data_IF_964061146996
#
_entry.id   IF_964061146996
#
_cell.length_a   1.000
_cell.length_b   1.000
_cell.length_c   1.000
_cell.angle_alpha   90.00
_cell.angle_beta   90.00
_cell.angle_gamma   90.00
#
_symmetry.space_group_name_H-M   'P 1'
#
loop_
_entity.id
_entity.type
_entity.pdbx_description
1 polymer ?
#
# COMPACT_ATOMS: atom_id res chain seq x y z
N UNK A 1 67.73 61.80 17.39
CA UNK A 1 66.92 62.19 15.95
C UNK A 1 66.39 60.73 15.25
N UNK A 2 67.78 60.09 15.56
CA UNK A 2 67.58 58.78 14.67
C UNK A 2 66.63 57.89 15.93
N UNK A 3 66.98 57.91 17.11
CA UNK A 3 66.28 57.59 18.11
C UNK A 3 64.74 57.36 17.78
N UNK A 4 64.66 58.59 17.92
CA UNK A 4 63.01 59.18 17.72
C UNK A 4 62.46 58.77 16.37
N UNK A 5 62.97 58.67 15.40
CA UNK A 5 62.61 58.03 13.92
C UNK A 5 62.32 56.83 13.92
N UNK A 6 63.86 56.01 14.76
CA UNK A 6 63.59 54.31 14.82
C UNK A 6 62.26 54.24 15.83
N UNK A 7 61.57 55.13 16.66
CA UNK A 7 60.83 54.50 17.51
C UNK A 7 59.53 54.72 16.89
N UNK A 8 59.25 55.71 16.02
CA UNK A 8 58.24 56.25 15.41
C UNK A 8 57.51 54.84 14.13
N UNK A 9 59.03 54.61 13.34
CA UNK A 9 59.16 53.47 12.45
C UNK A 9 58.63 52.12 13.23
N UNK A 10 58.66 52.18 14.56
CA UNK A 10 58.28 50.69 15.33
C UNK A 10 56.78 50.78 15.62
N UNK A 11 56.71 52.02 15.69
CA UNK A 11 54.84 52.23 16.21
C UNK A 11 54.04 52.48 15.18
N UNK A 12 54.78 52.68 13.98
CA UNK A 12 53.65 52.79 12.40
C UNK A 12 53.79 51.01 12.00
N UNK A 13 54.97 50.59 12.27
CA UNK A 13 54.95 48.93 12.03
C UNK A 13 53.96 48.28 12.76
N UNK A 14 53.92 48.74 14.05
CA UNK A 14 53.04 47.89 15.50
C UNK A 14 51.44 48.45 14.90
N UNK A 15 50.93 49.39 14.43
CA UNK A 15 50.09 49.95 14.12
C UNK A 15 49.45 49.51 12.72
N UNK A 16 50.44 49.03 11.98
CA UNK A 16 50.05 48.68 10.51
C UNK A 16 49.70 46.97 10.53
N UNK A 17 50.39 46.16 11.59
CA UNK A 17 49.99 44.80 11.79
C UNK A 17 48.95 44.85 13.04
N UNK A 18 48.60 45.63 13.42
CA UNK A 18 47.36 45.49 14.13
C UNK A 18 46.15 45.88 13.46
N UNK A 19 46.35 46.50 12.61
CA UNK A 19 45.10 46.29 11.59
C UNK A 19 45.41 45.40 10.66
N UNK A 20 46.26 45.16 10.46
CA UNK A 20 46.09 43.51 9.42
C UNK A 20 45.92 42.47 10.09
N UNK A 21 45.72 42.44 11.74
CA UNK A 21 45.26 41.53 12.14
C UNK A 21 43.95 41.81 12.61
N UNK A 22 43.03 43.07 12.85
CA UNK A 22 41.96 43.20 12.82
C UNK A 22 41.23 42.81 11.37
N UNK A 23 41.95 43.15 10.10
CA UNK A 23 41.47 42.73 8.88
C UNK A 23 41.56 41.17 8.49
N UNK A 24 42.30 40.54 9.68
CA UNK A 24 42.33 39.12 9.34
C UNK A 24 41.27 38.69 9.74
N UNK A 25 41.19 38.83 11.63
CA UNK A 25 39.53 38.55 12.42
C UNK A 25 38.29 38.78 11.87
N UNK A 26 38.20 39.69 10.46
CA UNK A 26 36.85 40.54 10.15
C UNK A 26 37.00 39.67 8.98
N UNK A 27 38.08 39.61 7.84
CA UNK A 27 37.79 38.31 7.29
C UNK A 27 37.56 36.82 7.92
N UNK A 28 37.62 36.60 8.68
CA UNK A 28 37.45 35.25 9.65
C UNK A 28 36.54 35.65 9.91
N UNK A 29 35.71 36.29 10.70
CA UNK A 29 34.26 36.53 10.57
C UNK A 29 33.23 36.31 9.53
N UNK A 30 33.53 37.14 8.74
CA UNK A 30 32.87 37.39 7.43
C UNK A 30 32.93 35.59 6.82
N UNK A 31 33.97 35.38 6.82
CA UNK A 31 34.32 33.59 6.39
C UNK A 31 32.96 32.68 7.04
N UNK A 32 33.21 32.94 8.77
CA UNK A 32 32.69 31.80 9.43
C UNK A 32 30.26 32.36 9.10
N UNK A 33 30.44 33.49 9.22
CA UNK A 33 29.25 34.09 9.26
C UNK A 33 28.44 33.43 7.17
N UNK A 34 29.23 33.54 6.49
CA UNK A 34 28.92 32.94 5.56
C UNK A 34 28.92 31.05 5.28
N UNK A 35 29.58 30.74 5.88
CA UNK A 35 29.74 29.28 6.19
C UNK A 35 28.67 28.88 7.47
N UNK A 36 28.27 29.49 8.22
CA UNK A 36 26.62 29.30 9.01
C UNK A 36 25.57 29.83 7.89
N UNK A 37 25.68 30.53 6.73
CA UNK A 37 24.39 30.72 6.31
C UNK A 37 24.28 29.74 5.21
N UNK A 38 25.55 29.24 4.60
CA UNK A 38 25.72 27.73 3.74
C UNK A 38 24.76 26.30 4.42
N UNK A 39 25.76 26.41 5.99
CA UNK A 39 25.32 25.09 6.62
C UNK A 39 23.37 25.54 6.83
N UNK A 40 22.85 26.39 7.36
CA UNK A 40 21.56 27.11 7.44
C UNK A 40 20.74 26.89 6.59
N UNK A 41 21.35 27.40 5.02
CA UNK A 41 20.38 27.11 3.83
C UNK A 41 20.22 25.63 3.36
N UNK A 42 21.50 24.97 3.53
CA UNK A 42 21.93 23.54 3.60
C UNK A 42 20.62 23.13 4.29
N UNK A 43 20.48 22.96 5.52
CA UNK A 43 19.46 22.22 6.87
C UNK A 43 17.89 22.42 6.44
N UNK A 44 18.05 23.97 5.99
CA UNK A 44 16.45 24.28 5.02
C UNK A 44 16.34 23.60 4.41
N UNK A 45 17.27 23.34 3.14
CA UNK A 45 16.62 22.15 1.94
C UNK A 45 16.64 20.72 2.14
N UNK A 46 17.20 20.80 3.37
CA UNK A 46 17.21 19.05 3.67
C UNK A 46 15.95 18.92 4.67
N UNK A 47 15.44 19.94 5.10
CA UNK A 47 13.81 19.84 5.88
C UNK A 47 13.20 19.71 4.89
N UNK A 48 12.87 20.71 3.61
CA UNK A 48 12.34 21.11 2.51
C UNK A 48 12.10 19.52 1.98
N UNK A 49 13.25 19.09 1.56
CA UNK A 49 13.38 17.75 1.04
C UNK A 49 12.42 16.59 1.47
N UNK A 50 12.37 16.44 3.16
CA UNK A 50 12.07 15.47 3.60
C UNK A 50 10.76 15.55 3.86
N UNK A 51 10.20 17.43 3.64
CA UNK A 51 9.03 17.57 3.85
C UNK A 51 7.74 17.15 2.88
N UNK A 52 8.97 17.18 1.43
CA UNK A 52 8.43 16.88 0.26
C UNK A 52 8.63 15.50 0.26
N UNK A 53 9.49 14.63 0.83
CA UNK A 53 9.35 13.25 0.89
C UNK A 53 8.53 12.77 1.58
N UNK A 54 8.08 13.28 2.89
CA UNK A 54 6.99 13.05 3.37
C UNK A 54 5.54 13.03 2.84
N UNK A 55 5.29 14.10 2.93
CA UNK A 55 4.19 14.77 1.48
C UNK A 55 3.71 13.46 0.22
N UNK A 56 4.82 13.25 -0.63
CA UNK A 56 5.19 11.93 -1.64
C UNK A 56 4.40 10.65 -1.00
N UNK A 57 4.89 10.69 0.00
CA UNK A 57 4.74 9.20 0.73
C UNK A 57 3.56 9.54 1.21
N UNK A 58 3.09 9.84 1.88
CA UNK A 58 1.40 10.11 2.09
C UNK A 58 0.82 10.19 1.32
N UNK A 59 0.83 11.13 -0.01
CA UNK A 59 0.24 11.14 -1.06
C UNK A 59 0.22 9.41 -2.20
N UNK A 60 1.30 8.76 -2.02
CA UNK A 60 1.27 7.01 -2.25
C UNK A 60 0.63 6.17 -1.10
N UNK A 61 0.57 6.88 -0.21
CA UNK A 61 -0.11 5.84 0.81
C UNK A 61 -1.58 6.14 0.71
N UNK A 62 -2.28 7.25 0.02
CA UNK A 62 -3.88 7.68 0.55
C UNK A 62 -3.72 7.22 -1.21
N UNK A 63 -3.20 7.06 -2.27
CA UNK A 63 -3.83 6.56 -3.23
C UNK A 63 -3.42 4.87 -3.23
N UNK A 64 -2.85 4.32 -2.53
CA UNK A 64 -3.06 2.57 -2.69
C UNK A 64 -3.90 2.75 -1.36
N UNK A 65 -4.24 3.18 -0.33
CA UNK A 65 -5.42 3.03 0.67
C UNK A 65 -7.02 3.69 -0.77
N UNK A 66 -6.89 4.25 -1.72
CA UNK A 66 -8.41 4.34 -2.62
C UNK A 66 -8.06 3.23 -3.57
N UNK A 67 -7.16 2.59 -4.04
CA UNK A 67 -6.46 1.65 -4.90
C UNK A 67 -7.74 0.71 -4.10
N UNK A 68 -7.25 -0.13 -2.72
CA UNK A 68 -8.02 -0.86 -2.13
C UNK A 68 -9.04 -0.92 -1.60
N UNK A 69 -10.01 0.62 -1.44
CA UNK A 69 -11.03 0.64 -1.70
C UNK A 69 -11.68 0.47 -2.70
N UNK A 70 -11.57 0.85 -3.80
CA UNK A 70 -12.05 0.69 -5.13
C UNK A 70 -12.25 -1.34 -5.48
N UNK A 71 -11.04 -2.09 -5.12
CA UNK A 71 -11.05 -3.19 -4.73
C UNK A 71 -11.57 -4.06 -4.43
N UNK A 72 -11.86 -3.65 -2.63
CA UNK A 72 -12.93 -4.42 -2.46
C UNK A 72 -14.55 -4.03 -2.24
N UNK A 73 -14.53 -2.78 -3.24
CA UNK A 73 -15.90 -2.55 -3.57
C UNK A 73 -16.26 -3.68 -5.07
N UNK A 74 -15.18 -3.24 -5.88
CA UNK A 74 -15.38 -4.17 -6.98
C UNK A 74 -15.77 -5.51 -6.83
N UNK A 75 -14.97 -6.26 -5.60
CA UNK A 75 -15.48 -7.82 -5.32
C UNK A 75 -16.77 -8.08 -4.02
N UNK A 76 -17.44 -6.54 -3.75
CA UNK A 76 -18.78 -6.84 -3.45
C UNK A 76 -19.74 -6.73 -4.57
N UNK A 77 -19.12 -6.16 -5.44
CA UNK A 77 -20.24 -6.23 -6.57
C UNK A 77 -20.14 -7.14 -8.10
N UNK A 78 -19.17 -8.02 -7.35
CA UNK A 78 -19.32 -9.25 -8.19
C UNK A 78 -20.17 -10.36 -7.97
N UNK A 79 -21.05 -10.42 -8.80
CA UNK A 79 -21.94 -11.65 -8.97
C UNK A 79 -21.59 -12.95 -8.34
N UNK A 80 -22.26 -13.72 -7.25
CA UNK A 80 -22.03 -14.75 -6.51
C UNK A 80 -21.61 -15.70 -7.55
N UNK A 81 -20.91 -16.98 -7.76
CA UNK A 81 -20.67 -17.80 -8.29
C UNK A 81 -21.83 -18.73 -8.33
N UNK A 82 -22.65 -19.30 -9.78
CA UNK A 82 -23.71 -19.78 -9.72
C UNK A 82 -23.50 -21.21 -8.90
N UNK A 83 -24.29 -21.67 -7.99
CA UNK A 83 -24.29 -22.87 -7.34
C UNK A 83 -24.24 -24.17 -8.04
N UNK A 84 -23.19 -24.84 -7.78
CA UNK A 84 -23.20 -25.93 -8.26
C UNK A 84 -24.47 -26.50 -9.01
N UNK A 85 -25.13 -26.81 -9.77
CA UNK A 85 -26.25 -28.15 -10.03
C UNK A 85 -26.28 -28.74 -9.20
N UNK A 86 -27.66 -29.20 -8.28
CA UNK A 86 -28.15 -30.33 -7.89
C UNK A 86 -27.89 -31.66 -8.14
N UNK A 87 -26.98 -32.90 -7.94
CA UNK A 87 -26.87 -34.03 -8.13
C UNK A 87 -28.22 -34.94 -9.36
N UNK A 88 -28.03 -35.31 -10.20
CA UNK A 88 -29.10 -35.91 -11.18
C UNK A 88 -29.32 -36.81 -10.36
N UNK A 89 -30.37 -37.19 -10.47
CA UNK A 89 -30.84 -38.07 -10.08
C UNK A 89 -30.80 -39.41 -10.48
N UNK A 90 -30.40 -40.81 -10.02
CA UNK A 90 -29.98 -41.65 -10.73
C UNK A 90 -30.78 -42.31 -11.88
N UNK A 91 -30.31 -42.44 -13.19
CA UNK A 91 -31.34 -43.41 -13.96
C UNK A 91 -32.73 -44.22 -13.60
N UNK A 92 -31.83 -45.27 -12.37
CA UNK A 92 -33.33 -46.29 -12.14
C UNK A 92 -32.87 -46.20 -10.76
N UNK A 93 -34.08 -46.03 -9.55
CA UNK A 93 -33.63 -46.78 -7.91
C UNK A 93 -33.60 -48.03 -7.89
N UNK A 94 -32.61 -48.69 -7.54
CA UNK A 94 -32.52 -50.52 -6.63
C UNK A 94 -33.90 -50.53 -6.09
N UNK A 95 -34.16 -49.68 -5.32
CA UNK A 95 -35.74 -50.40 -4.72
C UNK A 95 -36.84 -49.04 -4.02
N UNK A 96 -37.78 -49.47 -3.66
CA UNK A 96 -38.89 -48.18 -3.04
C UNK A 96 -38.06 -47.53 -1.90
N UNK A 97 -37.46 -47.82 -0.86
CA UNK A 97 -36.63 -47.27 -0.26
C UNK A 97 -35.90 -46.41 -0.44
N UNK A 98 -34.74 -46.77 -1.44
CA UNK A 98 -34.26 -45.73 -2.07
C UNK A 98 -34.76 -44.21 -2.45
N UNK A 99 -35.49 -44.67 -3.50
CA UNK A 99 -36.47 -43.87 -3.94
C UNK A 99 -37.14 -42.74 -2.66
N UNK A 100 -37.81 -43.54 -1.97
CA UNK A 100 -38.34 -42.56 -0.89
C UNK A 100 -37.21 -41.97 -0.13
N UNK A 101 -36.07 -42.56 0.67
CA UNK A 101 -35.08 -41.86 0.99
C UNK A 101 -34.29 -40.68 0.10
N UNK A 102 -34.25 -40.75 -1.43
CA UNK A 102 -33.96 -39.69 -1.74
C UNK A 102 -35.37 -38.87 -2.28
N UNK A 103 -36.42 -38.55 -1.62
CA UNK A 103 -38.16 -38.10 -2.24
C UNK A 103 -38.50 -37.68 -3.62
N UNK A 104 -38.05 -38.67 -4.03
CA UNK A 104 -38.32 -39.06 -5.83
C UNK A 104 -39.66 -39.89 -5.80
N UNK A 105 -39.64 -40.63 -4.64
CA UNK A 105 -41.37 -41.36 -4.74
C UNK A 105 -42.71 -40.64 -4.52
N UNK A 106 -43.83 -41.24 -5.19
CA UNK A 106 -43.93 -41.64 -6.41
C UNK A 106 -42.70 -41.94 -7.68
N UNK A 107 -42.75 -42.58 -8.31
CA UNK A 107 -41.56 -42.27 -9.11
C UNK A 107 -42.49 -43.15 -10.64
N UNK A 108 -42.11 -42.28 -11.30
CA UNK A 108 -43.67 -42.33 -12.73
C UNK A 108 -42.91 -42.87 -13.76
N UNK A 109 -42.99 -43.76 -14.52
CA UNK A 109 -42.88 -44.12 -15.93
C UNK A 109 -42.28 -42.99 -17.10
N UNK A 110 -40.98 -42.89 -17.03
CA UNK A 110 -40.60 -42.41 -18.28
C UNK A 110 -39.71 -41.38 -17.32
N UNK A 111 -39.82 -40.93 -15.98
CA UNK A 111 -38.67 -40.40 -15.40
C UNK A 111 -37.81 -40.71 -14.80
N UNK A 112 -36.72 -40.24 -14.41
CA UNK A 112 -35.08 -40.71 -14.28
C UNK A 112 -35.41 -41.35 -12.60
N UNK A 113 -35.06 -42.43 -12.36
CA UNK A 113 -35.48 -43.48 -11.56
C UNK A 113 -36.17 -44.19 -11.59
N UNK A 114 -36.91 -44.54 -12.30
CA UNK A 114 -38.13 -45.14 -13.01
C UNK A 114 -37.35 -46.37 -12.65
N UNK A 115 -37.64 -47.57 -12.73
CA UNK A 115 -37.59 -48.87 -13.21
C UNK A 115 -38.89 -50.18 -12.93
N UNK A 116 -38.99 -50.58 -14.10
CA UNK A 116 -40.21 -51.63 -14.23
C UNK A 116 -39.96 -52.40 -12.48
N UNK A 117 -38.99 -52.60 -11.90
CA UNK A 117 -38.80 -53.41 -10.72
C UNK A 117 -39.41 -52.86 -9.29
N UNK A 118 -39.61 -51.44 -9.62
CA UNK A 118 -40.51 -50.41 -8.34
C UNK A 118 -41.84 -50.54 -8.18
N UNK A 119 -42.66 -51.11 -9.51
CA UNK A 119 -43.76 -50.76 -9.67
C UNK A 119 -44.52 -52.12 -9.56
N UNK A 120 -45.46 -52.87 -9.11
CA UNK A 120 -45.47 -54.05 -8.85
C UNK A 120 -46.43 -54.55 -9.45
N UNK A 121 -47.60 -53.97 -9.99
CA UNK A 121 -48.85 -54.13 -10.60
C UNK A 121 -49.04 -54.14 -12.14
N UNK A 122 -48.01 -52.41 -12.23
CA UNK A 122 -47.26 -52.46 -14.06
C UNK A 122 -48.38 -51.24 -14.17
N UNK A 123 -48.62 -50.61 -13.59
CA UNK A 123 -49.75 -49.11 -13.68
C UNK A 123 -49.06 -47.97 -14.08
N UNK A 124 -47.87 -47.94 -13.76
CA UNK A 124 -46.86 -47.07 -14.21
C UNK A 124 -46.56 -46.22 -13.02
N UNK A 125 -46.90 -46.47 -12.03
CA UNK A 125 -46.84 -45.36 -10.56
C UNK A 125 -45.89 -46.40 -10.12
N UNK A 126 -44.07 -46.34 -9.88
CA UNK A 126 -43.45 -46.51 -8.66
C UNK A 126 -43.50 -46.46 -7.33
N UNK A 127 -43.52 -47.57 -6.85
CA UNK A 127 -43.06 -46.83 -5.14
C UNK A 127 -44.71 -46.33 -4.54
N UNK A 128 -45.72 -47.14 -4.80
CA UNK A 128 -46.82 -46.77 -3.60
C UNK A 128 -46.98 -47.48 -2.65
#
# INVERSE_FOLDING_TARGET
MDKDRADRLKAERAAAEAEAARAAAEAELEAQRLAAEQEAAAAEAQRQANEQAAAAAAAAAAAAAEAQRVAEEQARQAPAAPAPPPPAPPAYFKNCDAARAAGAAPVYAGQPGYGRHLDRDGDGIGCE
#
